data_IF_393970773681
#
_entry.id   IF_393970773681
#
_cell.length_a   1.000
_cell.length_b   1.000
_cell.length_c   1.000
_cell.angle_alpha   90.00
_cell.angle_beta   90.00
_cell.angle_gamma   90.00
#
_symmetry.space_group_name_H-M   'P 1'
#
loop_
_entity.id
_entity.type
_entity.pdbx_description
1 polymer ?
#
# COMPACT_ATOMS: atom_id res chain seq x y z
N UNK A 1 -13.15 15.04 0.01
CA UNK A 1 -12.46 14.23 1.19
C UNK A 1 -12.01 15.12 1.50
N UNK A 2 -11.24 16.45 1.10
CA UNK A 2 -9.40 16.69 1.70
C UNK A 2 -8.38 16.14 1.38
N UNK A 3 -8.27 15.42 0.40
CA UNK A 3 -6.60 14.72 -0.09
C UNK A 3 -6.38 15.88 -0.41
N UNK A 4 -5.16 15.90 0.20
CA UNK A 4 -4.44 16.86 -0.39
C UNK A 4 -2.97 15.99 -1.26
N UNK A 5 -2.76 15.39 -1.63
CA UNK A 5 -1.91 14.84 -2.50
C UNK A 5 -2.72 13.57 -3.37
N UNK A 6 -1.93 13.34 -4.72
CA UNK A 6 -2.78 11.98 -5.39
C UNK A 6 -1.47 11.45 -6.03
N UNK A 7 -1.15 10.10 -6.08
CA UNK A 7 -0.33 9.55 -6.66
C UNK A 7 -0.71 9.15 -7.96
N UNK A 8 -0.04 9.76 -9.62
CA UNK A 8 -0.60 8.84 -10.22
C UNK A 8 -0.37 7.20 -10.36
N UNK A 9 -1.32 6.55 -10.99
CA UNK A 9 -0.64 4.98 -10.94
C UNK A 9 -0.18 4.39 -12.14
N UNK A 10 0.82 3.97 -11.86
CA UNK A 10 1.50 2.76 -12.81
C UNK A 10 0.58 2.17 -14.07
N UNK A 11 -0.59 2.34 -13.99
CA UNK A 11 -1.71 1.30 -14.64
C UNK A 11 -1.21 2.40 -15.70
N UNK A 12 -2.55 1.72 -16.81
CA UNK A 12 -2.92 2.61 -18.24
C UNK A 12 -4.17 1.93 -18.35
N UNK A 13 -4.64 3.36 -18.65
CA UNK A 13 -6.50 3.48 -19.50
C UNK A 13 -6.20 3.39 -20.68
N UNK A 14 -6.61 2.51 -21.30
CA UNK A 14 -7.89 2.53 -22.56
C UNK A 14 -6.22 2.40 -23.32
N UNK A 15 -5.24 2.00 -22.87
CA UNK A 15 -3.45 1.65 -23.12
C UNK A 15 -2.40 3.54 -23.15
N UNK A 16 -2.98 4.31 -22.82
CA UNK A 16 -2.09 5.23 -22.22
C UNK A 16 -1.79 5.39 -20.71
N UNK A 17 -0.51 5.30 -20.39
CA UNK A 17 0.05 5.50 -19.08
C UNK A 17 -0.41 7.07 -18.49
N UNK A 18 -1.03 6.22 -17.29
CA UNK A 18 -1.46 7.70 -16.55
C UNK A 18 -0.64 8.82 -16.14
N UNK A 19 0.56 8.75 -15.76
CA UNK A 19 1.34 9.47 -15.88
C UNK A 19 1.26 10.39 -16.74
N UNK A 20 0.82 9.99 -18.18
CA UNK A 20 0.73 11.81 -19.39
C UNK A 20 -0.73 11.44 -19.67
N UNK A 21 -1.47 11.11 -18.84
CA UNK A 21 -2.92 10.89 -19.49
C UNK A 21 -3.53 12.30 -18.73
N UNK A 22 -3.46 13.46 -19.63
CA UNK A 22 -4.28 14.74 -19.65
C UNK A 22 -5.51 14.72 -19.10
N UNK A 23 -6.57 14.36 -19.92
CA UNK A 23 -7.67 14.28 -19.55
C UNK A 23 -7.94 13.61 -18.22
N UNK A 24 -7.36 12.83 -17.31
CA UNK A 24 -7.38 12.32 -16.33
C UNK A 24 -6.74 13.00 -15.25
N UNK A 25 -5.92 13.29 -15.43
CA UNK A 25 -4.21 14.00 -14.36
C UNK A 25 -5.34 15.63 -14.35
N UNK A 26 -5.64 16.55 -15.63
CA UNK A 26 -5.96 17.92 -15.30
C UNK A 26 -7.67 18.00 -15.71
N UNK A 27 -8.13 17.38 -16.85
CA UNK A 27 -9.15 18.30 -17.00
C UNK A 27 -10.79 17.28 -15.78
N UNK A 28 -10.45 16.14 -15.41
CA UNK A 28 -11.15 15.40 -14.57
C UNK A 28 -10.55 15.66 -13.03
N UNK A 29 -9.56 14.92 -13.03
CA UNK A 29 -9.27 15.56 -11.16
C UNK A 29 -9.05 16.69 -11.06
N UNK A 30 -8.23 17.59 -11.48
CA UNK A 30 -7.99 19.22 -11.48
C UNK A 30 -8.97 19.83 -11.50
N UNK A 31 -9.58 20.06 -12.58
CA UNK A 31 -10.33 20.36 -13.14
C UNK A 31 -12.02 20.54 -12.58
N UNK A 32 -12.82 19.57 -12.99
CA UNK A 32 -13.84 18.90 -12.72
C UNK A 32 -14.75 18.54 -11.64
N UNK A 33 -13.51 17.56 -10.55
CA UNK A 33 -13.60 17.47 -9.73
C UNK A 33 -13.11 18.43 -8.39
N UNK A 34 -12.35 19.31 -8.92
CA UNK A 34 -11.62 20.68 -7.82
C UNK A 34 -10.87 20.38 -7.42
N UNK A 35 -9.50 19.49 -7.45
CA UNK A 35 -8.39 19.10 -6.78
C UNK A 35 -7.71 19.73 -6.57
N UNK A 36 -7.42 20.51 -5.65
CA UNK A 36 -6.25 21.72 -5.72
C UNK A 36 -5.04 21.30 -5.01
N UNK A 37 -4.67 20.23 -4.45
CA UNK A 37 -3.66 19.74 -4.08
C UNK A 37 -2.90 19.28 -5.11
N UNK A 38 -1.63 18.45 -5.12
CA UNK A 38 -0.88 18.21 -5.80
C UNK A 38 -0.56 16.76 -6.45
N UNK A 39 -0.35 16.43 -7.36
CA UNK A 39 -0.09 15.21 -7.92
C UNK A 39 0.92 14.68 -8.23
N UNK A 40 1.76 13.55 -7.59
CA UNK A 40 3.05 12.89 -7.46
C UNK A 40 2.61 12.19 -8.65
N UNK A 41 4.34 11.98 -9.06
CA UNK A 41 4.64 10.26 -10.23
C UNK A 41 4.54 8.99 -8.94
N UNK A 42 4.73 8.18 -9.65
CA UNK A 42 5.25 6.89 -9.34
C UNK A 42 6.94 6.73 -9.77
N UNK A 43 7.68 5.72 -9.25
CA UNK A 43 8.90 5.35 -9.01
C UNK A 43 8.96 5.05 -10.62
N UNK A 44 9.90 6.19 -11.24
CA UNK A 44 10.28 6.08 -12.13
C UNK A 44 8.52 5.94 -14.02
N UNK A 45 7.22 6.02 -13.07
CA UNK A 45 6.67 5.96 -13.89
C UNK A 45 6.56 7.09 -15.43
N UNK A 46 6.82 7.93 -15.10
CA UNK A 46 7.17 9.11 -16.30
C UNK A 46 7.80 8.45 -17.47
N UNK A 47 9.07 7.62 -17.17
CA UNK A 47 9.41 6.86 -17.94
C UNK A 47 8.98 6.26 -18.69
N UNK A 48 7.30 5.52 -18.76
CA UNK A 48 6.90 4.60 -19.28
C UNK A 48 6.03 5.20 -20.03
N UNK A 49 5.57 6.56 -20.09
CA UNK A 49 5.09 7.13 -20.98
C UNK A 49 5.45 7.18 -21.87
N UNK A 50 4.74 7.29 -23.25
CA UNK A 50 5.35 6.65 -25.23
C UNK A 50 6.04 8.11 -25.11
N UNK A 51 7.21 7.98 -25.65
CA UNK A 51 8.01 8.90 -26.32
C UNK A 51 9.13 9.45 -25.09
N UNK A 52 8.55 8.79 -24.02
CA UNK A 52 9.56 9.83 -22.76
C UNK A 52 10.65 8.28 -22.41
N UNK A 53 11.49 8.70 -21.85
CA UNK A 53 12.19 7.81 -20.43
C UNK A 53 12.49 8.79 -19.09
N UNK A 54 13.21 7.87 -18.07
CA UNK A 54 13.45 8.51 -17.09
C UNK A 54 14.24 9.82 -16.79
N UNK A 55 14.72 10.37 -18.01
CA UNK A 55 15.27 11.28 -18.04
C UNK A 55 14.70 12.32 -18.58
N UNK A 56 13.69 12.33 -19.58
CA UNK A 56 13.08 13.29 -20.11
C UNK A 56 11.83 12.59 -20.26
N UNK A 57 10.68 13.79 -20.02
CA UNK A 57 9.36 13.69 -20.14
C UNK A 57 8.32 14.94 -20.35
N UNK A 58 8.48 15.84 -20.64
CA UNK A 58 8.09 17.14 -21.03
C UNK A 58 5.87 16.65 -20.54
N UNK A 59 5.94 15.38 -21.19
CA UNK A 59 4.55 14.99 -21.49
C UNK A 59 3.52 15.16 -20.43
N UNK A 60 4.59 14.56 -19.43
CA UNK A 60 3.62 13.77 -18.03
C UNK A 60 3.77 15.00 -17.27
N UNK A 61 4.65 16.33 -17.06
CA UNK A 61 4.72 17.69 -16.97
C UNK A 61 3.02 18.51 -17.19
N UNK A 62 3.08 18.20 -18.37
CA UNK A 62 1.78 19.00 -19.33
C UNK A 62 0.54 18.38 -19.15
N UNK A 63 0.79 16.80 -18.86
CA UNK A 63 -0.67 15.97 -18.81
C UNK A 63 -0.96 16.50 -17.41
N UNK A 64 -0.17 17.24 -16.19
CA UNK A 64 -0.69 17.26 -15.37
C UNK A 64 -0.03 16.86 -13.40
N UNK A 65 1.47 15.82 -14.15
CA UNK A 65 2.25 15.71 -12.87
C UNK A 65 3.04 16.99 -12.17
N UNK A 66 2.93 17.30 -10.92
CA UNK A 66 3.48 18.27 -10.77
C UNK A 66 4.56 18.01 -9.74
N UNK A 67 5.02 16.59 -9.65
CA UNK A 67 6.44 16.06 -8.32
C UNK A 67 7.02 14.83 -9.33
N UNK A 68 8.26 14.71 -9.72
CA UNK A 68 8.22 13.21 -10.60
C UNK A 68 9.06 12.42 -8.91
N UNK A 69 8.89 11.47 -9.52
CA UNK A 69 9.41 10.16 -8.28
C UNK A 69 10.52 9.92 -9.28
N UNK A 70 11.53 10.19 -9.22
CA UNK A 70 13.04 9.84 -9.91
C UNK A 70 14.34 9.49 -9.27
N UNK A 71 14.28 8.64 -8.86
CA UNK A 71 15.12 8.37 -7.48
C UNK A 71 17.37 7.95 -8.13
N UNK A 72 17.12 7.67 -9.64
CA UNK A 72 18.78 7.64 -10.06
C UNK A 72 18.87 8.76 -10.68
N UNK A 73 17.95 8.94 -12.15
CA UNK A 73 18.32 10.19 -13.11
C UNK A 73 17.88 11.44 -12.76
N UNK A 74 17.64 11.65 -11.54
CA UNK A 74 17.01 12.96 -11.16
C UNK A 74 17.58 14.41 -11.68
N UNK A 75 18.67 14.54 -11.81
CA UNK A 75 19.89 15.49 -11.88
C UNK A 75 19.62 15.62 -13.90
N UNK A 76 19.23 14.66 -14.42
CA UNK A 76 19.76 14.86 -15.55
C UNK A 76 17.90 14.90 -16.21
N UNK A 77 16.97 14.73 -15.47
CA UNK A 77 15.67 14.87 -15.90
C UNK A 77 15.81 16.61 -15.42
N UNK A 78 16.43 16.89 -14.56
CA UNK A 78 16.36 18.65 -14.29
C UNK A 78 16.81 19.46 -14.96
N UNK A 79 17.86 19.07 -15.66
CA UNK A 79 18.38 19.93 -16.89
C UNK A 79 17.53 19.98 -17.62
N UNK A 80 17.27 18.29 -18.37
CA UNK A 80 16.11 18.29 -19.43
C UNK A 80 14.82 19.29 -19.30
N UNK A 81 14.46 19.22 -18.07
CA UNK A 81 12.95 20.19 -17.67
C UNK A 81 13.41 21.89 -17.79
N UNK A 82 14.27 22.59 -17.18
CA UNK A 82 14.68 23.33 -17.30
C UNK A 82 15.07 24.32 -19.03
N UNK A 83 15.34 23.24 -19.78
CA UNK A 83 15.67 23.62 -21.00
C UNK A 83 14.51 23.50 -21.79
N UNK A 84 13.47 22.62 -21.70
CA UNK A 84 12.16 22.42 -22.47
C UNK A 84 11.40 23.56 -21.67
N UNK A 85 11.68 24.04 -20.55
CA UNK A 85 11.00 25.31 -19.85
C UNK A 85 11.88 26.32 -20.91
N UNK A 86 13.11 26.63 -20.92
CA UNK A 86 13.68 27.45 -21.68
C UNK A 86 12.98 27.55 -22.98
N UNK A 87 12.38 26.46 -23.78
CA UNK A 87 12.56 26.40 -24.82
C UNK A 87 10.81 26.29 -25.15
N UNK A 88 10.08 26.59 -24.27
CA UNK A 88 8.10 26.84 -24.39
C UNK A 88 8.07 25.22 -24.97
N UNK A 89 8.49 24.20 -25.04
CA UNK A 89 7.93 22.80 -24.60
C UNK A 89 7.12 22.60 -23.60
N UNK A 90 7.68 23.37 -22.18
CA UNK A 90 6.94 23.08 -21.20
C UNK A 90 6.31 24.84 -20.71
N UNK A 91 5.18 24.86 -20.93
CA UNK A 91 4.51 26.47 -20.27
C UNK A 91 5.18 26.88 -18.86
N UNK A 92 6.01 28.15 -18.62
CA UNK A 92 6.02 28.29 -17.28
C UNK A 92 4.65 28.40 -16.30
N UNK A 93 3.54 29.00 -17.20
CA UNK A 93 2.41 28.89 -16.72
C UNK A 93 1.99 27.12 -15.05
N UNK A 94 2.49 26.14 -16.57
CA UNK A 94 2.43 24.65 -16.07
C UNK A 94 3.35 24.41 -14.74
N UNK A 95 4.44 25.10 -14.62
CA UNK A 95 4.99 25.35 -13.62
C UNK A 95 5.02 25.72 -12.11
N UNK A 96 4.42 26.68 -12.71
CA UNK A 96 3.68 27.99 -11.66
C UNK A 96 2.29 26.91 -11.05
N UNK A 97 1.88 26.49 -11.77
CA UNK A 97 0.62 25.62 -11.13
C UNK A 97 1.18 24.25 -10.38
N UNK A 98 2.10 23.59 -11.07
CA UNK A 98 2.71 22.64 -9.86
C UNK A 98 3.51 23.36 -8.74
N UNK A 99 3.88 24.72 -8.60
CA UNK A 99 4.63 24.85 -7.82
C UNK A 99 3.94 26.06 -6.90
N UNK A 100 2.51 26.54 -7.23
CA UNK A 100 1.32 26.89 -6.18
C UNK A 100 0.66 25.77 -5.51
N UNK A 101 0.66 24.24 -6.10
CA UNK A 101 0.12 23.58 -5.62
C UNK A 101 0.50 22.34 -4.66
N UNK A 102 2.06 22.48 -4.38
CA UNK A 102 3.08 22.20 -3.80
C UNK A 102 2.90 23.04 -2.40
N UNK A 103 3.40 24.35 -3.02
CA UNK A 103 3.17 25.17 -1.71
C UNK A 103 1.82 25.19 -1.10
N UNK A 104 1.30 25.23 -1.64
CA UNK A 104 -0.36 25.39 -1.12
C UNK A 104 -0.51 24.29 -0.09
N UNK A 105 -0.15 23.16 -0.49
CA UNK A 105 -0.22 21.75 0.58
C UNK A 105 1.00 21.55 2.10
N UNK A 106 2.00 22.65 1.27
CA UNK A 106 3.17 22.86 2.85
C UNK A 106 2.32 23.57 3.83
N UNK A 107 1.99 24.98 3.40
CA UNK A 107 1.48 25.70 3.85
C UNK A 107 0.28 24.89 4.82
N UNK A 108 -0.72 24.43 3.98
CA UNK A 108 -1.60 24.02 4.99
C UNK A 108 -1.36 22.85 5.89
N UNK A 109 0.09 22.15 5.29
CA UNK A 109 0.34 21.33 6.36
C UNK A 109 0.85 22.17 8.17
N UNK A 110 1.41 23.29 7.28
CA UNK A 110 1.84 24.02 8.75
C UNK A 110 3.48 24.00 8.76
N UNK A 111 4.06 23.38 7.49
CA UNK A 111 5.69 22.73 7.26
C UNK A 111 6.25 24.19 7.62
N UNK A 112 5.96 25.03 7.10
CA UNK A 112 6.83 26.41 7.86
C UNK A 112 6.93 27.12 8.94
N UNK A 113 5.99 26.98 10.03
CA UNK A 113 6.14 27.11 11.25
C UNK A 113 6.28 26.07 12.29
N UNK A 114 6.56 24.53 11.48
CA UNK A 114 6.31 23.59 12.69
C UNK A 114 8.07 23.31 12.52
N UNK A 115 8.35 22.98 13.79
CA UNK A 115 9.90 22.62 14.48
C UNK A 115 10.33 21.74 13.06
N UNK A 116 11.74 21.09 13.28
CA UNK A 116 12.28 20.69 12.31
C UNK A 116 11.75 19.08 12.87
N UNK A 117 11.57 17.90 12.08
CA UNK A 117 11.29 16.44 12.24
C UNK A 117 11.83 16.25 13.72
N UNK A 118 12.68 15.96 13.97
CA UNK A 118 13.61 15.32 15.12
C UNK A 118 13.07 16.56 16.41
N UNK A 119 12.10 17.44 16.27
CA UNK A 119 11.88 18.04 17.64
C UNK A 119 10.34 18.31 17.56
N UNK A 120 9.76 17.54 16.37
CA UNK A 120 8.32 17.31 16.84
C UNK A 120 7.66 16.49 18.32
N UNK A 121 6.57 16.59 18.45
CA UNK A 121 5.96 15.60 19.25
C UNK A 121 5.91 14.31 18.90
N UNK A 122 6.07 13.20 19.73
CA UNK A 122 6.52 11.81 19.24
C UNK A 122 7.56 11.31 18.40
N UNK A 123 8.30 12.67 18.09
CA UNK A 123 9.76 12.02 17.35
C UNK A 123 10.70 11.26 17.97
N UNK A 124 11.33 10.29 17.76
CA UNK A 124 11.74 9.56 18.26
C UNK A 124 11.10 8.10 19.16
N UNK A 125 9.40 8.87 19.99
CA UNK A 125 9.23 7.65 20.73
C UNK A 125 9.01 6.33 20.47
N UNK A 126 10.24 5.38 20.53
CA UNK A 126 9.82 3.92 20.06
C UNK A 126 8.88 3.33 20.99
N UNK A 127 7.96 4.05 21.82
CA UNK A 127 6.88 3.50 22.92
C UNK A 127 5.90 3.17 21.62
N UNK A 128 5.60 3.94 21.03
CA UNK A 128 4.46 4.06 19.73
C UNK A 128 4.20 2.99 19.19
N UNK A 129 5.31 2.40 18.80
CA UNK A 129 5.29 0.82 18.20
C UNK A 129 4.87 0.01 18.49
N UNK A 130 3.35 -0.60 18.04
CA UNK A 130 3.01 -1.63 18.56
C UNK A 130 2.40 -1.63 19.68
N UNK A 131 1.86 -0.05 20.01
CA UNK A 131 1.02 -0.53 21.74
C UNK A 131 -0.65 -0.97 21.17
N UNK A 132 -0.88 -1.22 22.31
CA UNK A 132 -2.09 -2.10 22.35
C UNK A 132 -3.41 -1.88 21.80
N UNK A 133 -3.42 -0.02 21.99
CA UNK A 133 -4.34 0.50 21.09
C UNK A 133 -4.38 0.69 19.41
N UNK A 134 -3.16 0.56 19.17
CA UNK A 134 -2.70 0.58 17.82
C UNK A 134 -2.93 -1.30 17.22
N UNK A 135 -2.66 -1.61 17.99
CA UNK A 135 -3.07 -3.28 17.55
C UNK A 135 -4.45 -3.55 18.00
N UNK A 136 -4.81 -2.68 18.42
CA UNK A 136 -6.83 -3.37 18.36
C UNK A 136 -7.66 -2.58 17.33
N UNK A 137 -6.87 -1.32 17.25
CA UNK A 137 -7.43 -1.11 15.79
C UNK A 137 -7.38 -1.85 14.33
N UNK A 138 -5.88 -2.46 14.13
CA UNK A 138 -5.52 -3.43 13.07
C UNK A 138 -6.17 -4.77 13.43
N UNK A 139 -6.72 -4.99 14.63
CA UNK A 139 -7.41 -6.06 14.72
C UNK A 139 -8.82 -6.02 14.53
N UNK A 140 -9.61 -4.66 14.60
CA UNK A 140 -10.81 -4.23 14.23
C UNK A 140 -10.63 -4.09 12.90
N UNK A 141 -9.59 -3.90 12.50
CA UNK A 141 -9.54 -3.78 10.58
C UNK A 141 -9.53 -5.24 10.06
N UNK A 142 -9.30 -5.83 11.06
CA UNK A 142 -9.05 -8.05 10.26
C UNK A 142 -10.43 -8.09 10.51
N UNK A 143 -10.99 -7.74 11.65
CA UNK A 143 -12.47 -8.43 11.86
C UNK A 143 -13.72 -7.47 10.78
N UNK A 144 -13.36 -6.17 10.52
CA UNK A 144 -14.66 -5.97 9.42
C UNK A 144 -13.93 -6.10 7.88
N UNK A 145 -12.70 -6.64 7.51
CA UNK A 145 -12.35 -6.85 6.09
C UNK A 145 -12.77 -8.29 5.75
N UNK A 146 -12.98 -9.28 6.66
CA UNK A 146 -13.72 -10.83 6.43
C UNK A 146 -14.73 -10.35 5.43
N UNK A 147 -14.62 -11.53 4.67
CA UNK A 147 -16.09 -11.93 3.87
C UNK A 147 -16.40 -13.23 4.09
N UNK A 148 -17.79 -13.26 4.29
CA UNK A 148 -18.08 -14.46 4.47
C UNK A 148 -19.07 -15.02 2.66
N UNK A 149 -18.49 -15.97 2.23
CA UNK A 149 -18.94 -16.05 1.00
C UNK A 149 -19.83 -16.89 0.84
N UNK A 150 -19.98 -18.09 1.97
CA UNK A 150 -20.47 -19.45 1.73
C UNK A 150 -20.71 -20.15 3.88
N UNK A 151 -21.74 -19.96 3.82
CA UNK A 151 -22.12 -20.45 4.78
C UNK A 151 -23.15 -21.46 5.34
N UNK A 152 -23.39 -22.52 4.39
CA UNK A 152 -24.22 -23.74 4.29
C UNK A 152 -24.87 -24.43 5.45
N UNK A 153 -25.30 -24.76 6.00
CA UNK A 153 -26.06 -25.53 6.81
C UNK A 153 -25.59 -24.98 8.29
N UNK A 154 -25.43 -24.22 8.59
CA UNK A 154 -24.61 -23.07 9.91
C UNK A 154 -23.28 -24.03 10.21
N UNK A 155 -22.16 -24.22 9.13
CA UNK A 155 -21.03 -24.64 9.68
C UNK A 155 -20.52 -23.67 10.77
N UNK A 156 -19.87 -22.53 10.16
CA UNK A 156 -20.01 -21.45 10.99
C UNK A 156 -21.27 -20.86 12.21
N UNK A 157 -20.68 -20.51 13.49
CA UNK A 157 -19.38 -20.65 14.46
C UNK A 157 -19.40 -22.41 14.29
N UNK A 158 -17.58 -22.43 14.09
CA UNK A 158 -16.68 -23.73 14.49
C UNK A 158 -16.91 -23.90 16.08
N UNK A 159 -17.32 -24.91 16.59
CA UNK A 159 -16.85 -24.88 18.38
C UNK A 159 -15.78 -25.19 18.88
N UNK A 160 -14.87 -24.06 19.35
CA UNK A 160 -13.66 -24.26 19.90
C UNK A 160 -13.01 -25.49 20.60
N UNK A 161 -14.20 -26.17 21.21
CA UNK A 161 -13.43 -27.27 21.88
C UNK A 161 -13.64 -28.32 21.00
N UNK A 162 -13.97 -28.35 19.75
CA UNK A 162 -13.48 -29.47 18.79
C UNK A 162 -12.24 -30.03 18.32
N UNK A 163 -11.55 -31.10 18.10
CA UNK A 163 -10.70 -31.70 16.98
C UNK A 163 -10.45 -30.71 15.66
N UNK A 164 -9.46 -29.46 15.56
CA UNK A 164 -9.04 -28.73 14.22
C UNK A 164 -8.34 -29.27 14.08
N UNK A 165 -7.99 -29.43 12.75
CA UNK A 165 -7.04 -29.48 11.71
C UNK A 165 -6.90 -28.39 10.90
N UNK A 166 -6.01 -27.26 11.33
CA UNK A 166 -5.49 -26.27 10.07
C UNK A 166 -4.50 -26.83 8.96
N UNK A 167 -4.95 -26.53 7.59
CA UNK A 167 -4.34 -27.27 6.44
C UNK A 167 -3.79 -25.77 5.40
N UNK A 168 -3.28 -26.11 4.80
CA UNK A 168 -2.73 -25.22 3.41
C UNK A 168 -1.55 -24.52 4.08
N UNK A 169 -0.94 -23.78 3.06
CA UNK A 169 0.38 -23.28 3.12
C UNK A 169 -0.07 -21.70 3.53
N UNK A 170 -0.82 -21.12 3.78
CA UNK A 170 -1.42 -19.96 4.08
C UNK A 170 -1.57 -19.89 5.66
N UNK A 171 -1.51 -21.28 6.04
CA UNK A 171 -2.16 -21.00 7.79
C UNK A 171 -1.20 -20.87 8.93
N UNK A 172 0.32 -21.05 8.71
CA UNK A 172 1.15 -20.51 9.28
C UNK A 172 2.25 -19.71 8.19
N UNK A 173 2.01 -18.73 8.07
CA UNK A 173 2.64 -17.87 6.87
C UNK A 173 2.47 -16.43 6.87
N UNK A 174 3.22 -15.62 7.99
CA UNK A 174 2.61 -14.45 7.76
C UNK A 174 3.59 -13.70 6.54
N UNK A 175 4.24 -13.73 5.90
CA UNK A 175 4.50 -13.42 4.65
C UNK A 175 3.54 -13.85 3.87
N UNK A 176 2.81 -13.92 3.55
CA UNK A 176 1.80 -14.83 2.40
C UNK A 176 0.54 -14.06 3.04
N UNK A 177 0.39 -13.97 4.20
CA UNK A 177 -0.60 -13.23 4.72
C UNK A 177 -0.89 -11.85 5.12
N UNK A 178 0.45 -10.96 4.80
CA UNK A 178 0.66 -9.68 4.59
C UNK A 178 0.75 -9.41 3.21
N UNK A 179 1.19 -9.95 2.27
CA UNK A 179 1.60 -9.98 0.72
C UNK A 179 2.75 -8.48 0.39
N UNK A 180 2.58 -8.05 -0.79
CA UNK A 180 3.47 -7.51 -1.64
C UNK A 180 3.28 -6.27 -0.27
N UNK A 181 4.85 -4.99 -0.24
CA UNK A 181 5.07 -4.22 -0.12
C UNK A 181 5.86 -4.58 1.55
N UNK A 182 5.36 -5.79 2.20
CA UNK A 182 5.84 -5.81 3.09
C UNK A 182 7.03 -6.28 3.53
N UNK A 183 7.89 -5.75 4.45
CA UNK A 183 9.12 -5.57 4.28
C UNK A 183 10.15 -5.73 3.22
N UNK A 184 9.67 -6.29 2.33
CA UNK A 184 10.22 -6.28 1.05
C UNK A 184 9.04 -5.89 0.01
N UNK A 185 9.91 -5.31 -1.13
CA UNK A 185 9.17 -4.28 -2.11
C UNK A 185 8.03 -5.88 -2.46
N UNK A 186 8.31 -6.62 -3.21
CA UNK A 186 7.14 -7.69 -3.42
C UNK A 186 6.28 -8.56 -2.47
N UNK A 187 7.21 -8.29 -1.21
CA UNK A 187 6.69 -9.21 0.31
C UNK A 187 7.22 -10.79 -0.03
N UNK A 188 7.98 -10.93 -0.47
CA UNK A 188 8.60 -11.76 -1.00
C UNK A 188 9.85 -12.64 -0.07
N UNK A 189 10.07 -14.11 0.14
CA UNK A 189 11.06 -14.40 1.12
C UNK A 189 10.86 -14.06 2.19
N UNK A 190 9.93 -13.45 2.94
CA UNK A 190 9.34 -13.19 4.43
C UNK A 190 9.16 -14.24 5.35
N UNK A 191 9.47 -14.69 5.80
CA UNK A 191 9.19 -15.87 6.97
C UNK A 191 8.69 -15.25 8.54
N UNK A 192 8.02 -15.79 9.28
CA UNK A 192 7.32 -15.47 10.18
C UNK A 192 8.27 -14.90 11.09
N UNK A 193 9.68 -15.19 11.64
CA UNK A 193 10.62 -14.23 12.18
C UNK A 193 10.87 -12.79 11.46
N UNK A 194 10.49 -12.39 10.64
CA UNK A 194 10.65 -10.75 10.37
C UNK A 194 9.40 -10.13 10.74
N UNK A 195 8.05 -10.84 11.49
CA UNK A 195 7.15 -10.15 12.08
C UNK A 195 7.17 -10.25 13.50
N UNK A 196 8.22 -9.42 14.19
CA UNK A 196 8.29 -9.93 15.66
C UNK A 196 6.51 -9.26 16.34
N UNK A 197 6.11 -9.95 16.67
CA UNK A 197 4.44 -9.46 17.43
C UNK A 197 3.71 -10.28 16.30
N UNK A 198 3.83 -10.97 15.31
CA UNK A 198 2.64 -10.44 14.72
C UNK A 198 2.42 -11.85 14.79
N UNK A 199 0.81 -12.37 14.40
CA UNK A 199 0.61 -13.89 15.04
C UNK A 199 -0.27 -14.63 13.20
N UNK A 200 0.13 -15.40 13.29
CA UNK A 200 -0.32 -16.27 11.76
C UNK A 200 -1.91 -16.51 12.22
N UNK A 201 -2.66 -17.37 11.42
CA UNK A 201 -4.10 -17.48 11.13
C UNK A 201 -4.09 -18.79 12.30
N UNK A 202 -2.82 -19.27 11.63
CA UNK A 202 -2.93 -20.79 12.91
C UNK A 202 -2.39 -20.56 14.24
N UNK A 203 -1.56 -19.40 14.55
CA UNK A 203 -1.55 -18.34 15.70
C UNK A 203 -2.96 -18.36 16.62
N UNK A 204 -3.50 -17.94 15.34
CA UNK A 204 -4.82 -16.92 16.30
C UNK A 204 -5.96 -18.60 16.50
N UNK A 205 -6.07 -19.31 15.71
CA UNK A 205 -6.70 -20.38 15.40
C UNK A 205 -6.38 -21.31 16.65
N UNK A 206 -4.78 -21.38 16.89
CA UNK A 206 -4.72 -22.19 18.09
C UNK A 206 -4.78 -21.91 19.51
N UNK A 207 -4.77 -20.61 20.10
CA UNK A 207 -4.93 -19.78 21.25
C UNK A 207 -6.52 -19.97 21.74
N UNK A 208 -7.59 -19.77 20.17
CA UNK A 208 -8.78 -19.89 20.68
C UNK A 208 -9.18 -21.34 20.68
N UNK A 209 -8.49 -22.17 20.69
CA UNK A 209 -8.92 -23.66 20.59
C UNK A 209 -8.43 -24.06 21.57
N UNK A 210 -7.13 -23.88 22.05
CA UNK A 210 -6.37 -24.52 23.51
C UNK A 210 -7.25 -23.59 24.65
N UNK A 211 -7.65 -22.70 24.62
CA UNK A 211 -8.29 -21.74 25.68
C UNK A 211 -9.90 -22.21 25.94
N UNK A 212 -10.76 -23.34 24.73
CA UNK A 212 -11.58 -23.68 25.01
C UNK A 212 -11.60 -25.23 25.26
N UNK A 213 -10.33 -26.16 25.77
CA UNK A 213 -10.19 -27.08 25.74
C UNK A 213 -10.37 -28.23 24.82
N UNK A 214 -10.44 -27.44 23.52
CA UNK A 214 -9.71 -28.11 22.04
C UNK A 214 -8.35 -28.63 21.80
N UNK A 215 -8.67 -29.24 21.01
CA UNK A 215 -7.43 -29.46 19.66
C UNK A 215 -7.02 -29.16 18.79
N UNK A 216 -5.91 -28.22 18.69
CA UNK A 216 -5.60 -28.23 16.91
C UNK A 216 -4.55 -28.79 16.75
N UNK A 217 -4.30 -29.24 15.36
CA UNK A 217 -3.23 -29.47 14.72
C UNK A 217 -2.57 -28.59 13.35
N UNK A 218 -1.71 -28.50 13.15
CA UNK A 218 -1.52 -28.02 11.77
C UNK A 218 -0.64 -28.69 11.10
N UNK A 219 -1.35 -29.36 9.74
CA UNK A 219 -0.98 -30.06 8.75
C UNK A 219 -0.91 -29.41 7.53
N UNK A 220 0.53 -28.80 6.95
CA UNK A 220 0.48 -28.11 5.56
C UNK A 220 -0.38 -28.90 4.49
N UNK A 221 0.03 -30.37 4.61
CA UNK A 221 -0.40 -30.87 3.33
C UNK A 221 -1.93 -31.52 4.01
N UNK A 222 -2.73 -31.32 4.86
CA UNK A 222 -3.54 -32.23 5.30
C UNK A 222 -3.53 -33.49 5.63
N UNK A 223 -2.77 -33.75 6.05
CA UNK A 223 -2.45 -35.27 6.73
C UNK A 223 -2.59 -35.51 8.33
N UNK A 224 -3.24 -36.14 8.63
CA UNK A 224 -4.23 -36.50 10.15
C UNK A 224 -3.38 -38.22 10.32
N UNK A 225 -3.33 -38.39 11.52
CA UNK A 225 -3.36 -39.58 12.15
C UNK A 225 -4.37 -39.46 13.02
N UNK A 226 -4.95 -39.17 13.60
CA UNK A 226 -6.76 -38.80 14.06
C UNK A 226 -7.46 -37.92 13.51
N UNK A 227 -8.43 -38.51 12.89
CA UNK A 227 -9.69 -38.16 12.31
C UNK A 227 -10.31 -36.94 12.89
N UNK A 228 -10.19 -35.71 12.26
CA UNK A 228 -10.39 -33.91 12.99
C UNK A 228 -11.95 -34.16 13.02
N UNK A 229 -12.93 -33.26 13.95
CA UNK A 229 -14.13 -33.41 13.58
C UNK A 229 -14.21 -31.88 12.67
N UNK A 230 -13.48 -30.80 11.98
CA UNK A 230 -13.64 -30.19 11.46
C UNK A 230 -12.05 -29.65 11.03
N UNK A 231 -12.28 -29.42 9.47
CA UNK A 231 -10.25 -29.49 8.85
C UNK A 231 -11.12 -27.35 8.32
N UNK A 232 -9.98 -26.67 8.70
CA UNK A 232 -9.69 -25.14 7.86
C UNK A 232 -8.33 -25.44 6.95
N UNK A 233 -8.65 -25.13 5.64
CA UNK A 233 -8.04 -25.21 4.54
C UNK A 233 -7.44 -23.49 4.66
N UNK A 234 -6.42 -22.74 4.86
CA UNK A 234 -5.96 -21.74 4.38
C UNK A 234 -4.68 -21.59 3.53
N UNK A 235 -5.62 -20.94 1.78
CA UNK A 235 -4.21 -20.82 1.40
C UNK A 235 -4.22 -19.33 0.58
N UNK A 236 -3.74 -18.97 -0.57
CA UNK A 236 -3.48 -17.84 -0.35
C UNK A 236 -2.34 -17.46 -2.15
N UNK A 237 -2.46 -16.58 -2.90
CA UNK A 237 -1.16 -16.18 -3.40
C UNK A 237 0.29 -16.22 -3.39
N UNK A 238 1.33 -16.47 -3.60
CA UNK A 238 2.37 -15.90 -3.46
C UNK A 238 2.75 -14.46 -3.93
N UNK A 239 3.34 -13.66 -2.88
CA UNK A 239 3.49 -12.54 -3.07
C UNK A 239 4.46 -11.90 -4.59
N UNK A 240 4.08 -11.13 -5.36
CA UNK A 240 4.91 -11.15 -6.93
C UNK A 240 4.66 -9.34 -6.99
#
# INVERSE_FOLDING_TARGET
AGAQSVMASFNSWNGEKLHGHKYLLTDVLKEQMGFDGFVVGDWNGHGQVKGCNNEDCAQAINAGLDIFMVPNDWKVLYDNTLAQVNDGTIPMSRIDDAVRRILRVKVRAGLFEKPSPANRPLSGDRSLIGKAEHREVAAQAVRESLVLLKNKNKTLPISASKRILVAGDGADNIGKQSGGWSITWQGTNNTNDDFPGGSSIYDGIKAHVENAGGNVQLSVDGSFETKPDVAIVVFGEEPY
#
